data_IF_946624134988
#
_entry.id   IF_946624134988
#
_cell.length_a   1.000
_cell.length_b   1.000
_cell.length_c   1.000
_cell.angle_alpha   90.00
_cell.angle_beta   90.00
_cell.angle_gamma   90.00
#
_symmetry.space_group_name_H-M   'P 1'
#
loop_
_entity.id
_entity.type
_entity.pdbx_description
1 polymer ?
#
# COMPACT_ATOMS: atom_id res chain seq x y z
N UNK A 1 4.16 10.35 13.75
CA UNK A 1 4.44 11.82 13.70
C UNK A 1 5.20 11.79 12.25
N UNK A 2 6.35 11.40 12.49
CA UNK A 2 6.89 11.58 11.04
C UNK A 2 6.80 10.45 10.31
N UNK A 3 5.97 9.73 10.32
CA UNK A 3 5.68 8.64 9.51
C UNK A 3 4.22 9.12 8.65
N UNK A 4 3.44 9.86 9.26
CA UNK A 4 1.66 10.64 8.85
C UNK A 4 2.72 12.08 7.54
N UNK A 5 4.08 12.49 8.20
CA UNK A 5 4.59 13.76 7.61
C UNK A 5 5.21 12.95 5.64
N UNK A 6 5.70 11.71 5.94
CA UNK A 6 6.39 11.24 5.11
C UNK A 6 5.66 10.45 4.27
N UNK A 7 4.46 10.17 4.62
CA UNK A 7 3.21 9.32 4.15
C UNK A 7 2.33 11.19 2.96
N UNK A 8 2.34 11.57 3.68
CA UNK A 8 1.63 13.15 2.93
C UNK A 8 2.18 13.65 1.72
N UNK A 9 4.00 13.75 1.95
CA UNK A 9 4.64 13.75 0.98
C UNK A 9 4.82 12.73 0.18
N UNK A 10 4.71 12.15 0.56
CA UNK A 10 4.63 10.39 -0.63
C UNK A 10 3.36 10.24 -1.50
N UNK A 11 2.14 10.54 -0.69
CA UNK A 11 1.23 10.11 -1.19
C UNK A 11 0.78 11.63 -2.11
N UNK A 12 1.32 12.57 -1.77
CA UNK A 12 1.47 14.01 -2.67
C UNK A 12 2.08 13.81 -3.57
N UNK A 13 3.76 13.83 -3.56
CA UNK A 13 3.89 13.41 -4.83
C UNK A 13 3.64 11.99 -5.89
N UNK A 14 3.40 10.82 -5.45
CA UNK A 14 2.75 9.90 -6.51
C UNK A 14 1.49 10.53 -6.90
N UNK A 15 0.33 11.08 -6.02
CA UNK A 15 -0.83 11.67 -6.49
C UNK A 15 -0.43 12.95 -7.63
N UNK A 16 1.12 14.06 -7.55
CA UNK A 16 1.60 14.79 -8.14
C UNK A 16 1.59 14.13 -9.44
N UNK A 17 2.50 13.02 -9.20
CA UNK A 17 3.41 12.39 -10.42
C UNK A 17 2.51 11.49 -11.34
N UNK A 18 1.12 10.68 -10.62
CA UNK A 18 0.11 10.41 -11.43
C UNK A 18 -1.04 10.94 -11.64
N UNK A 19 -0.88 12.41 -11.79
CA UNK A 19 -2.25 13.48 -11.86
C UNK A 19 -1.99 13.51 -13.39
N UNK A 20 -0.57 13.42 -13.38
CA UNK A 20 -0.58 13.38 -15.15
C UNK A 20 -1.29 12.20 -16.24
N UNK A 21 -1.11 10.75 -15.23
CA UNK A 21 -1.75 9.72 -15.74
C UNK A 21 -3.31 9.35 -15.42
N UNK A 22 -3.86 10.11 -14.75
CA UNK A 22 -5.13 9.77 -14.12
C UNK A 22 -6.35 11.19 -13.70
N UNK A 23 -6.67 11.74 -14.58
CA UNK A 23 -7.62 13.63 -14.85
C UNK A 23 -8.76 13.15 -14.27
N UNK A 24 -9.14 12.07 -13.30
CA UNK A 24 -10.46 11.57 -12.67
C UNK A 24 -10.07 11.81 -11.07
N UNK A 25 -10.55 12.53 -10.63
CA UNK A 25 -10.84 13.04 -8.86
C UNK A 25 -11.85 12.03 -8.06
N UNK A 26 -12.16 11.50 -8.85
CA UNK A 26 -13.40 10.46 -8.55
C UNK A 26 -12.75 9.09 -8.27
N UNK A 27 -11.64 8.60 -8.22
CA UNK A 27 -10.86 7.15 -8.41
C UNK A 27 -10.61 7.08 -7.12
N UNK A 28 -9.45 8.27 -6.37
CA UNK A 28 -8.94 7.95 -5.15
C UNK A 28 -8.59 9.58 -4.77
N UNK A 29 -9.21 10.55 -3.67
CA UNK A 29 -8.73 11.23 -3.21
C UNK A 29 -8.30 11.10 -2.31
N UNK A 30 -7.73 12.46 -1.00
CA UNK A 30 -7.27 12.58 0.20
C UNK A 30 -8.67 12.25 1.07
N UNK A 31 -9.89 11.85 1.32
CA UNK A 31 -10.92 11.81 2.17
C UNK A 31 -10.72 9.70 2.33
N UNK A 32 -10.48 9.38 0.86
CA UNK A 32 -9.90 7.97 1.24
C UNK A 32 -9.16 7.55 2.17
N UNK A 33 -7.56 8.42 2.07
CA UNK A 33 -6.71 8.21 2.84
C UNK A 33 -6.91 8.79 4.08
N UNK A 34 -7.37 9.50 4.70
CA UNK A 34 -8.10 9.84 5.89
C UNK A 34 -9.00 8.79 6.41
N UNK A 35 -10.36 8.15 6.13
CA UNK A 35 -10.71 6.66 6.71
C UNK A 35 -9.82 5.94 6.43
N UNK A 36 -8.94 5.48 5.53
CA UNK A 36 -7.99 4.47 5.65
C UNK A 36 -7.37 4.70 7.00
N UNK A 37 -6.56 5.85 7.54
CA UNK A 37 -5.67 6.20 8.28
C UNK A 37 -7.15 6.17 10.12
N UNK A 38 -7.85 6.56 9.56
CA UNK A 38 -9.16 6.53 10.91
C UNK A 38 -9.04 5.30 11.24
N UNK A 39 -9.76 4.24 10.44
CA UNK A 39 -10.26 2.69 10.75
C UNK A 39 -8.61 1.98 11.29
N UNK A 40 -7.67 2.26 10.60
CA UNK A 40 -6.04 1.34 11.06
C UNK A 40 -5.99 1.79 12.41
N UNK A 41 -6.48 3.33 13.00
CA UNK A 41 -6.15 3.68 14.35
C UNK A 41 -6.92 3.03 15.45
N UNK A 42 -8.17 1.98 14.78
CA UNK A 42 -9.25 1.55 16.27
C UNK A 42 -8.31 0.59 15.79
N UNK A 43 -7.59 -0.68 15.05
CA UNK A 43 -6.68 -1.33 14.76
C UNK A 43 -5.37 -1.36 15.45
N UNK A 44 -4.79 -0.28 15.34
CA UNK A 44 -3.48 -0.10 16.01
C UNK A 44 -3.52 1.19 17.36
N UNK A 45 -4.07 1.31 17.95
CA UNK A 45 -4.17 2.52 19.35
C UNK A 45 -3.41 2.39 20.04
N UNK A 46 -2.25 1.79 19.69
CA UNK A 46 -0.86 2.41 20.36
C UNK A 46 -0.09 2.48 19.69
N UNK A 47 -0.53 2.79 18.37
CA UNK A 47 0.24 3.65 16.82
C UNK A 47 1.96 2.69 16.93
N UNK A 48 1.51 1.62 16.68
CA UNK A 48 2.72 0.68 16.51
C UNK A 48 3.35 0.78 14.74
N UNK A 49 1.74 1.08 14.13
CA UNK A 49 2.51 0.30 13.04
C UNK A 49 2.06 -0.29 12.17
N UNK A 50 1.92 -1.41 12.97
CA UNK A 50 1.74 -2.71 12.46
C UNK A 50 0.28 -3.83 13.28
N UNK A 51 -0.49 -4.21 12.41
CA UNK A 51 -1.69 -5.01 12.70
C UNK A 51 -1.62 -5.92 11.98
N UNK A 52 -1.82 -7.40 12.83
CA UNK A 52 -2.27 -8.81 12.28
C UNK A 52 -2.85 -8.70 11.23
N UNK A 53 -2.36 -9.95 10.39
CA UNK A 53 -2.83 -10.06 8.74
C UNK A 53 -4.58 -9.55 8.83
N UNK A 54 -5.19 -10.65 9.66
CA UNK A 54 -6.37 -10.86 9.95
C UNK A 54 -7.39 -10.09 10.28
N UNK A 55 -6.24 -8.82 11.15
CA UNK A 55 -7.32 -7.93 11.71
C UNK A 55 -7.28 -6.83 10.56
N UNK A 56 -6.02 -6.55 9.48
CA UNK A 56 -6.38 -5.70 8.37
C UNK A 56 -6.63 -6.75 7.39
N UNK A 57 -7.33 -7.69 7.24
CA UNK A 57 -8.33 -8.11 6.55
C UNK A 57 -9.78 -7.73 6.41
N UNK A 58 -10.04 -7.79 7.99
CA UNK A 58 -10.95 -7.45 8.50
C UNK A 58 -11.62 -5.93 8.49
N UNK A 59 -10.27 -4.69 8.30
CA UNK A 59 -10.26 -3.83 8.89
C UNK A 59 -10.78 -3.19 7.04
N UNK A 60 -10.35 -4.29 6.52
CA UNK A 60 -10.50 -3.53 4.49
C UNK A 60 -11.57 -4.05 4.94
N UNK A 61 -12.27 -4.93 4.87
CA UNK A 61 -13.91 -4.62 4.73
C UNK A 61 -14.90 -4.07 5.27
N UNK A 62 -14.27 -3.25 6.36
CA UNK A 62 -15.18 -1.98 6.88
C UNK A 62 -15.07 -0.74 6.10
N UNK A 63 -13.77 -0.98 5.33
CA UNK A 63 -13.99 0.41 4.23
C UNK A 63 -14.19 0.22 3.19
N UNK A 64 -14.77 1.19 2.48
CA UNK A 64 -15.60 1.36 1.11
C UNK A 64 -14.34 0.82 -0.02
N UNK A 65 -14.46 0.93 -1.19
CA UNK A 65 -13.99 0.95 -2.74
C UNK A 65 -13.80 2.73 -2.74
N UNK A 66 -12.20 3.12 -2.68
CA UNK A 66 -11.28 2.37 -3.10
C UNK A 66 -10.27 1.84 -2.61
N UNK A 67 -10.24 1.95 -1.71
CA UNK A 67 -9.29 1.73 -1.12
C UNK A 67 -9.38 0.28 -0.50
N UNK A 68 -10.63 -0.02 0.46
CA UNK A 68 -11.26 -0.98 1.13
C UNK A 68 -11.94 -2.14 -0.40
N UNK A 69 -12.40 -3.27 0.46
CA UNK A 69 -13.39 -4.10 -0.23
C UNK A 69 -14.41 -3.11 0.28
N UNK A 70 -15.19 -3.24 0.95
CA UNK A 70 -16.87 -2.70 1.00
C UNK A 70 -16.99 -4.51 2.23
N UNK A 71 -18.24 -4.45 2.24
CA UNK A 71 -19.03 -4.81 3.83
C UNK A 71 -19.72 -6.07 3.01
N UNK A 72 -19.88 -5.92 1.31
CA UNK A 72 -20.22 -6.91 -0.05
C UNK A 72 -19.33 -7.32 -0.59
N UNK A 73 -18.15 -7.21 -0.75
CA UNK A 73 -17.27 -7.52 -1.57
C UNK A 73 -17.08 -9.34 -1.10
N UNK A 74 -17.08 -10.15 -2.59
CA UNK A 74 -17.14 -11.51 -2.31
C UNK A 74 -15.46 -11.49 -2.08
N UNK A 75 -15.59 -12.82 -1.13
CA UNK A 75 -14.01 -13.07 -0.21
C UNK A 75 -13.04 -13.59 -1.88
N UNK A 76 -13.52 -14.28 -2.95
CA UNK A 76 -12.49 -14.45 -4.15
C UNK A 76 -12.22 -13.05 -4.38
N UNK A 77 -12.93 -12.08 -4.43
CA UNK A 77 -12.34 -10.57 -4.97
C UNK A 77 -11.19 -10.31 -4.23
N UNK A 78 -11.30 -9.90 -2.76
CA UNK A 78 -10.69 -9.70 -1.88
C UNK A 78 -9.39 -10.68 -1.87
N UNK A 79 -9.54 -11.66 -1.92
CA UNK A 79 -8.22 -12.35 -1.57
C UNK A 79 -7.06 -12.05 -2.92
N UNK A 80 -8.00 -12.14 -4.54
CA UNK A 80 -7.24 -11.87 -5.15
C UNK A 80 -6.60 -10.45 -5.67
N UNK A 81 -7.32 -9.49 -4.99
CA UNK A 81 -6.44 -8.18 -4.87
C UNK A 81 -5.17 -8.29 -3.56
N UNK A 82 -5.59 -8.93 -2.61
CA UNK A 82 -4.31 -9.10 -1.53
C UNK A 82 -3.38 -10.44 -2.04
N UNK A 83 -3.66 -10.96 -2.58
CA UNK A 83 -2.16 -11.41 -3.60
C UNK A 83 -1.30 -10.49 -5.00
N UNK A 84 -2.10 -9.49 -5.19
CA UNK A 84 -1.51 -8.69 -5.72
C UNK A 84 -1.27 -7.87 -5.59
N UNK A 85 -1.96 -7.41 -4.36
CA UNK A 85 -0.47 -6.36 -3.28
C UNK A 85 0.75 -6.80 -2.78
N UNK A 86 0.75 -8.04 -3.05
CA UNK A 86 2.46 -8.80 -2.11
C UNK A 86 2.76 -8.48 -1.08
N UNK A 87 2.09 -7.88 -0.22
CA UNK A 87 2.43 -7.90 1.58
C UNK A 87 3.14 -8.80 2.03
N UNK A 88 4.53 -7.62 2.79
CA UNK A 88 5.26 -8.72 3.48
C UNK A 88 4.37 -9.07 4.91
N UNK A 89 4.31 -9.99 5.24
CA UNK A 89 4.10 -10.40 6.71
C UNK A 89 5.12 -10.46 7.54
N UNK A 90 5.84 -10.33 8.86
CA UNK A 90 6.41 -10.29 9.74
C UNK A 90 6.28 -12.02 10.32
N UNK A 91 6.89 -12.50 11.26
CA UNK A 91 7.40 -13.39 11.45
C UNK A 91 6.29 -13.67 13.29
N UNK A 92 5.85 -12.43 13.38
CA UNK A 92 4.24 -12.69 14.31
C UNK A 92 3.17 -12.20 13.20
N UNK A 93 3.25 -12.59 12.24
CA UNK A 93 1.96 -12.56 11.64
C UNK A 93 1.57 -10.98 11.18
N UNK A 94 2.36 -9.89 11.02
CA UNK A 94 1.82 -8.77 11.29
C UNK A 94 2.36 -8.01 9.83
N UNK A 95 1.09 -7.10 9.14
CA UNK A 95 1.42 -6.12 8.17
C UNK A 95 1.81 -4.53 8.72
N UNK A 96 2.32 -3.95 7.97
CA UNK A 96 2.99 -2.45 8.13
C UNK A 96 2.18 -2.00 7.76
N UNK A 97 1.86 -0.66 8.36
CA UNK A 97 0.78 0.02 7.80
C UNK A 97 1.09 0.94 6.85
N UNK A 98 2.52 1.45 6.20
CA UNK A 98 2.41 2.45 5.65
C UNK A 98 2.93 1.48 3.80
N UNK A 99 3.25 0.15 4.15
CA UNK A 99 3.25 -0.83 2.73
C UNK A 99 2.17 -1.29 2.58
N UNK A 100 0.98 -1.58 3.53
CA UNK A 100 -0.21 -1.95 3.23
C UNK A 100 -1.17 -0.70 2.32
N UNK A 101 -0.88 0.24 3.26
CA UNK A 101 -1.53 1.96 2.35
C UNK A 101 -1.13 1.93 0.66
N UNK A 102 0.54 1.92 0.79
CA UNK A 102 0.96 2.00 -0.51
C UNK A 102 0.83 0.85 -1.66
N UNK A 103 0.72 -0.41 -1.31
CA UNK A 103 0.15 -1.53 -1.81
C UNK A 103 -1.34 -1.71 -2.42
N UNK A 104 -2.32 -0.46 -1.34
CA UNK A 104 -3.49 -0.48 -1.84
C UNK A 104 -3.39 0.46 -3.02
N UNK A 105 -2.79 1.75 -2.50
CA UNK A 105 -2.69 3.09 -3.61
C UNK A 105 -2.25 2.38 -5.06
N UNK A 106 -1.21 1.24 -4.94
CA UNK A 106 -0.12 0.60 -6.25
C UNK A 106 -1.36 -0.19 -6.99
N UNK A 107 -2.18 -0.52 -6.37
CA UNK A 107 -3.23 -1.66 -7.35
C UNK A 107 -4.43 -0.35 -7.47
N UNK A 108 -4.80 0.11 -6.79
CA UNK A 108 -6.11 1.33 -7.30
C UNK A 108 -5.47 2.30 -8.25
N UNK A 109 -4.28 2.75 -8.32
CA UNK A 109 -4.02 3.34 -9.84
C UNK A 109 -3.15 2.66 -10.41
N UNK A 110 -3.13 1.09 -10.15
CA UNK A 110 -2.11 0.78 -11.77
C UNK A 110 -1.15 0.82 -11.73
N UNK A 111 -0.48 1.53 -10.40
CA UNK A 111 1.23 1.71 -10.73
C UNK A 111 2.09 0.82 -11.03
N UNK A 112 2.61 0.54 -12.24
CA UNK A 112 3.67 -0.40 -12.75
C UNK A 112 3.18 -1.62 -12.32
N UNK A 113 1.81 -1.98 -12.74
CA UNK A 113 1.16 -3.47 -11.93
C UNK A 113 1.73 -4.38 -13.82
N UNK A 114 1.84 -5.37 -13.35
CA UNK A 114 1.60 -6.22 -14.77
C UNK A 114 1.34 -7.91 -14.26
N UNK A 115 1.87 -8.82 -15.72
CA UNK A 115 1.24 -10.05 -15.03
C UNK A 115 1.97 -11.07 -14.07
N UNK A 116 1.92 -11.54 -12.84
CA UNK A 116 2.58 -12.46 -11.99
C UNK A 116 3.89 -12.71 -12.22
N UNK A 117 4.02 -13.02 -13.56
CA UNK A 117 5.31 -13.80 -14.30
C UNK A 117 6.33 -12.18 -14.08
N UNK A 118 5.77 -10.91 -14.60
CA UNK A 118 6.40 -9.94 -14.91
C UNK A 118 6.53 -8.68 -13.65
N UNK A 119 6.05 -9.16 -12.40
CA UNK A 119 6.05 -8.67 -11.17
C UNK A 119 7.15 -7.93 -10.32
N UNK A 120 7.85 -9.13 -10.53
CA UNK A 120 9.27 -8.51 -10.09
C UNK A 120 10.08 -7.75 -10.59
N UNK A 121 10.15 -7.67 -12.23
CA UNK A 121 10.63 -6.73 -13.45
C UNK A 121 9.91 -5.20 -13.02
N UNK A 122 8.50 -5.32 -12.45
CA UNK A 122 7.83 -4.12 -12.67
C UNK A 122 8.34 -3.55 -10.87
N UNK A 123 8.27 -4.24 -10.12
CA UNK A 123 8.74 -4.07 -9.10
C UNK A 123 10.25 -3.33 -8.58
N UNK A 124 11.23 -3.55 -9.49
CA UNK A 124 12.54 -3.20 -9.46
C UNK A 124 12.59 -1.58 -10.55
N UNK A 125 11.80 -1.80 -11.69
CA UNK A 125 11.79 -0.64 -12.54
C UNK A 125 10.86 0.62 -11.42
N UNK A 126 9.93 0.00 -10.58
CA UNK A 126 9.49 1.08 -9.65
C UNK A 126 10.64 1.71 -8.62
N UNK A 127 11.37 0.33 -7.86
CA UNK A 127 12.36 0.87 -6.98
C UNK A 127 13.27 2.13 -7.62
N UNK A 128 13.54 1.99 -9.04
CA UNK A 128 14.61 2.72 -9.83
C UNK A 128 13.99 3.76 -9.65
N UNK A 129 12.67 4.14 -10.28
CA UNK A 129 12.05 4.96 -10.64
C UNK A 129 12.13 6.06 -9.11
N UNK A 130 11.79 5.47 -8.01
CA UNK A 130 11.76 6.14 -6.32
C UNK A 130 13.10 6.13 -6.29
N UNK A 131 14.27 6.04 -6.62
CA UNK A 131 15.56 6.57 -6.86
C UNK A 131 15.83 7.39 -7.13
N UNK A 132 15.50 7.36 -8.17
CA UNK A 132 15.47 8.99 -9.17
C UNK A 132 14.87 9.87 -8.12
N UNK A 133 13.49 9.80 -8.02
CA UNK A 133 12.96 11.08 -7.43
C UNK A 133 13.23 11.26 -5.89
N UNK A 134 13.74 10.09 -5.43
CA UNK A 134 14.76 10.80 -3.60
C UNK A 134 16.04 9.88 -3.31
N UNK A 135 16.94 10.32 -4.53
CA UNK A 135 18.22 10.21 -4.11
C UNK A 135 18.70 10.17 -2.53
N UNK A 136 18.14 11.08 -1.47
CA UNK A 136 18.63 10.89 -0.28
C UNK A 136 18.27 10.22 0.46
N UNK A 137 16.86 9.60 0.29
CA UNK A 137 15.93 8.80 1.37
C UNK A 137 15.09 7.41 1.06
N UNK A 138 15.69 7.36 -0.73
CA UNK A 138 15.34 5.86 -1.52
C UNK A 138 16.13 4.84 -0.29
N UNK A 139 17.00 4.64 -0.09
CA UNK A 139 17.13 3.18 0.63
C UNK A 139 16.35 2.64 1.69
N UNK A 140 16.13 3.29 2.64
CA UNK A 140 15.34 3.46 3.50
C UNK A 140 13.61 3.23 3.58
N UNK A 141 12.78 4.49 2.47
CA UNK A 141 11.91 4.13 1.83
C UNK A 141 11.46 3.27 1.22
N UNK A 142 12.59 2.63 -0.09
CA UNK A 142 11.92 1.55 -0.63
C UNK A 142 11.96 0.02 -0.33
N UNK A 143 12.99 -0.24 0.87
CA UNK A 143 12.20 -1.40 1.62
C UNK A 143 11.37 -1.49 2.25
N UNK A 144 10.73 -0.15 3.17
CA UNK A 144 9.37 -0.24 3.09
C UNK A 144 8.13 -0.46 2.46
N UNK A 145 8.44 0.18 1.35
CA UNK A 145 7.46 0.51 -0.05
C UNK A 145 7.48 -0.57 -0.83
N UNK A 146 8.24 -1.67 -1.34
CA UNK A 146 8.51 -2.25 -1.98
C UNK A 146 9.58 -3.33 -1.52
N UNK A 147 9.18 -4.15 -0.52
CA UNK A 147 9.71 -4.96 0.05
C UNK A 147 10.94 -5.85 -1.21
N UNK A 148 11.62 -6.65 -0.35
CA UNK A 148 12.23 -7.25 -1.21
C UNK A 148 11.85 -8.50 -1.36
N UNK A 149 12.39 -9.02 -2.79
CA UNK A 149 12.14 -10.80 -2.88
C UNK A 149 12.49 -11.21 -1.50
N UNK A 150 13.38 -11.24 -1.71
CA UNK A 150 14.11 -12.27 0.00
C UNK A 150 12.95 -12.36 1.35
N UNK A 151 12.45 -10.90 1.24
CA UNK A 151 11.00 -10.97 2.34
C UNK A 151 9.92 -11.88 2.18
N UNK A 152 9.50 -11.92 0.73
CA UNK A 152 8.52 -12.22 0.49
C UNK A 152 8.37 -14.28 0.36
N UNK A 153 9.60 -14.59 0.46
CA UNK A 153 9.84 -15.97 0.56
C UNK A 153 10.31 -16.98 1.71
N UNK A 154 10.68 -16.11 2.83
CA UNK A 154 11.02 -16.81 4.24
C UNK A 154 9.81 -17.44 4.98
N UNK A 155 8.41 -17.86 4.53
CA UNK A 155 7.77 -18.67 5.02
C UNK A 155 7.41 -19.98 4.45
#
# INVERSE_FOLDING_TARGET
>A
FCSFLMLNLFVAVIMDNFDYLTRDSSILGAHHLDEFVRIWAEYDPNATGKIHYTEMYDMLKNIDPPLGFGNKCPNRLAYKKLIRMNMPIDDDGKVNFTTTLFALIRENLSIKMRSAEEMDQADEELRETVKQIWPLQAKKILDLLIPRNDELGKN
#
